data_IF_600855731281
#
_entry.id   IF_600855731281
#
_cell.length_a   1.000
_cell.length_b   1.000
_cell.length_c   1.000
_cell.angle_alpha   90.00
_cell.angle_beta   90.00
_cell.angle_gamma   90.00
#
_symmetry.space_group_name_H-M   'P 1'
#
loop_
_entity.id
_entity.type
_entity.pdbx_description
1 polymer ?
#
# COMPACT_ATOMS: atom_id res chain seq x y z
N UNK A 1 -1.83 -12.79 22.14
CA UNK A 1 -0.95 -11.78 21.00
C UNK A 1 -2.88 -12.03 19.75
N UNK A 2 -3.60 -11.28 19.71
CA UNK A 2 -4.84 -11.00 19.19
C UNK A 2 -3.92 -11.00 17.53
N UNK A 3 -4.24 -12.36 16.99
CA UNK A 3 -3.66 -12.43 15.17
C UNK A 3 -5.01 -11.80 14.68
N UNK A 4 -4.90 -10.35 13.75
CA UNK A 4 -5.29 -10.50 12.31
C UNK A 4 -5.14 -10.55 11.76
N UNK A 5 -5.29 -11.66 11.42
CA UNK A 5 -5.01 -12.44 10.13
C UNK A 5 -5.91 -11.85 8.92
N UNK A 6 -6.79 -11.43 9.07
CA UNK A 6 -7.68 -10.58 7.99
C UNK A 6 -6.90 -9.51 7.01
N UNK A 7 -6.61 -8.80 8.40
CA UNK A 7 -5.45 -7.90 8.09
C UNK A 7 -3.95 -7.90 7.40
N UNK A 8 -3.41 -9.01 7.88
CA UNK A 8 -2.23 -9.71 7.56
C UNK A 8 -2.56 -9.87 5.76
N UNK A 9 -3.81 -10.59 5.50
CA UNK A 9 -3.69 -10.90 4.25
C UNK A 9 -3.97 -9.73 3.63
N UNK A 10 -5.20 -8.71 4.03
CA UNK A 10 -5.29 -7.33 2.95
C UNK A 10 -3.48 -6.65 3.22
N UNK A 11 -2.66 -6.33 4.20
CA UNK A 11 -1.57 -5.64 3.66
C UNK A 11 -0.91 -6.29 2.45
N UNK A 12 -0.77 -8.22 2.73
CA UNK A 12 0.10 -8.51 1.39
C UNK A 12 -0.50 -8.31 0.18
N UNK A 13 -1.73 -8.52 0.18
CA UNK A 13 -2.86 -8.34 -1.60
C UNK A 13 -2.04 -6.62 -1.55
N UNK A 14 -2.05 -5.69 -0.74
CA UNK A 14 -1.90 -4.67 -0.91
C UNK A 14 -0.79 -3.88 -1.86
N UNK A 15 0.42 -5.05 -0.07
CA UNK A 15 1.77 -4.70 -1.56
C UNK A 15 2.49 -5.14 -2.41
N UNK A 16 1.18 -6.33 -2.74
CA UNK A 16 1.96 -7.41 -3.94
C UNK A 16 0.96 -6.31 -5.48
N UNK A 17 -0.22 -5.69 -4.84
CA UNK A 17 -0.51 -4.61 -6.22
C UNK A 17 -0.12 -3.42 -6.18
N UNK A 18 0.95 -3.08 -5.01
CA UNK A 18 1.82 -2.10 -5.21
C UNK A 18 2.99 -1.95 -6.05
N UNK A 19 3.46 -3.62 -5.86
CA UNK A 19 4.79 -3.88 -6.92
C UNK A 19 4.27 -3.99 -8.38
N UNK A 20 3.25 -4.58 -8.41
CA UNK A 20 2.91 -5.06 -9.80
C UNK A 20 2.22 -3.58 -10.11
N UNK A 21 1.86 -2.36 -10.06
CA UNK A 21 1.39 -1.14 -10.23
C UNK A 21 2.93 -0.41 -10.65
N UNK A 22 4.44 -0.74 -9.61
CA UNK A 22 5.20 -0.06 -10.16
C UNK A 22 5.87 -0.71 -11.29
N UNK A 23 5.79 -1.99 -11.53
CA UNK A 23 6.61 -2.88 -12.68
C UNK A 23 5.96 -2.55 -14.11
N UNK A 24 4.21 -2.39 -13.88
CA UNK A 24 3.48 -1.74 -15.10
C UNK A 24 4.13 -0.23 -15.67
N UNK A 25 4.47 0.63 -14.59
CA UNK A 25 4.82 1.77 -14.40
C UNK A 25 6.05 2.08 -15.46
N UNK A 26 7.09 1.06 -15.28
CA UNK A 26 8.20 1.18 -15.45
C UNK A 26 8.36 0.71 -17.10
N UNK A 27 7.77 -0.23 -17.07
CA UNK A 27 7.62 -0.83 -18.64
C UNK A 27 6.98 -0.38 -19.27
N UNK A 28 6.14 0.66 -19.05
CA UNK A 28 5.39 1.82 -19.51
C UNK A 28 6.36 3.12 -20.24
N UNK A 29 7.39 3.28 -18.95
CA UNK A 29 8.37 4.06 -19.37
C UNK A 29 9.07 4.02 -20.48
N UNK A 30 9.55 2.76 -20.47
CA UNK A 30 10.74 1.97 -21.27
C UNK A 30 9.31 2.27 -22.98
N UNK A 31 8.36 1.79 -22.93
CA UNK A 31 7.77 1.54 -23.90
C UNK A 31 6.82 3.13 -24.95
N UNK A 32 6.94 4.37 -23.86
CA UNK A 32 7.02 5.33 -24.35
C UNK A 32 7.13 6.81 -23.66
N UNK A 33 7.08 6.25 -21.94
CA UNK A 33 7.68 7.53 -21.15
C UNK A 33 8.51 8.07 -21.23
N UNK A 34 9.45 7.07 -21.90
CA UNK A 34 11.07 8.34 -21.90
C UNK A 34 11.03 9.14 -23.00
N UNK A 35 10.80 9.08 -23.86
CA UNK A 35 10.22 9.95 -24.95
C UNK A 35 9.79 11.51 -24.30
N UNK A 36 8.63 10.91 -23.71
CA UNK A 36 8.08 11.72 -22.69
C UNK A 36 8.38 12.65 -22.26
N UNK A 37 9.68 12.45 -20.97
CA UNK A 37 10.27 12.80 -19.91
C UNK A 37 11.14 13.71 -20.73
N UNK A 38 11.90 13.26 -21.95
CA UNK A 38 13.68 13.53 -22.37
C UNK A 38 13.16 14.59 -23.12
N UNK A 39 12.49 14.29 -24.28
CA UNK A 39 11.95 15.25 -25.27
C UNK A 39 10.75 16.33 -25.34
N UNK A 40 10.07 15.84 -24.27
CA UNK A 40 8.60 16.44 -24.61
C UNK A 40 7.35 16.14 -25.67
N UNK A 41 7.90 15.05 -26.08
CA UNK A 41 7.38 14.47 -27.24
C UNK A 41 6.54 13.78 -27.19
N UNK A 42 5.12 13.20 -27.46
CA UNK A 42 4.22 11.43 -26.91
C UNK A 42 4.63 11.04 -28.19
N UNK A 43 5.03 10.01 -28.26
CA UNK A 43 5.04 9.27 -29.36
C UNK A 43 4.00 7.87 -29.28
N UNK A 44 4.08 7.27 -27.97
CA UNK A 44 2.77 6.43 -27.80
C UNK A 44 1.87 7.03 -26.04
N UNK A 45 1.23 7.85 -26.48
CA UNK A 45 0.31 8.36 -25.28
C UNK A 45 -0.34 7.69 -24.79
N UNK A 46 -0.69 6.08 -25.03
CA UNK A 46 -1.36 5.31 -24.13
C UNK A 46 -0.32 4.82 -23.11
N UNK A 47 1.13 4.40 -23.66
CA UNK A 47 1.74 4.18 -22.80
C UNK A 47 2.36 5.32 -21.61
N UNK A 48 2.12 6.94 -22.23
CA UNK A 48 2.44 7.36 -21.19
C UNK A 48 1.31 8.03 -19.94
N UNK A 49 -0.20 7.95 -20.41
CA UNK A 49 -1.12 7.50 -19.26
C UNK A 49 -1.10 6.04 -18.42
N UNK A 50 -0.55 5.04 -18.95
CA UNK A 50 -0.59 3.92 -18.00
C UNK A 50 0.76 4.56 -17.12
N UNK A 51 1.70 4.69 -17.80
CA UNK A 51 2.86 5.46 -16.63
C UNK A 51 2.54 6.02 -15.53
N UNK A 52 1.95 6.80 -15.93
CA UNK A 52 1.56 7.86 -14.32
C UNK A 52 0.51 7.57 -13.55
N UNK A 53 -0.55 6.85 -14.31
CA UNK A 53 -2.00 6.18 -14.05
C UNK A 53 -0.93 4.67 -12.74
N UNK A 54 -0.72 4.05 -12.90
CA UNK A 54 -0.10 3.22 -12.19
C UNK A 54 1.37 3.95 -11.42
N UNK A 55 2.33 4.93 -11.51
CA UNK A 55 2.78 5.37 -10.79
C UNK A 55 1.81 6.22 -9.47
N UNK A 56 0.69 6.72 -9.74
CA UNK A 56 -0.12 7.56 -8.81
C UNK A 56 -0.72 5.84 -7.58
N UNK A 57 -0.87 5.18 -8.65
CA UNK A 57 -1.75 4.73 -7.73
C UNK A 57 -0.83 3.10 -6.98
N UNK A 58 0.32 3.35 -7.68
CA UNK A 58 1.17 2.43 -6.97
C UNK A 58 1.58 3.05 -5.55
N UNK A 59 1.58 4.43 -5.50
CA UNK A 59 1.94 5.42 -4.50
C UNK A 59 0.71 5.84 -3.23
N UNK A 60 -0.30 5.68 -3.71
CA UNK A 60 -1.67 5.67 -3.23
C UNK A 60 -1.85 3.83 -2.44
N UNK A 61 -1.74 3.08 -2.89
CA UNK A 61 -1.49 1.78 -1.99
C UNK A 61 -0.08 1.53 -1.55
N UNK A 62 0.85 2.26 -1.27
CA UNK A 62 2.01 1.98 -0.13
C UNK A 62 1.66 2.86 1.35
N UNK A 63 0.76 4.05 0.57
CA UNK A 63 -0.01 5.18 2.16
C UNK A 63 -0.76 4.37 2.33
N UNK A 64 -1.72 3.17 1.45
CA UNK A 64 -2.70 2.73 2.50
C UNK A 64 -1.59 1.20 3.12
N UNK A 65 -1.15 0.89 2.60
CA UNK A 65 -0.55 0.02 2.99
C UNK A 65 0.30 0.35 4.50
N UNK A 66 0.46 1.50 4.49
CA UNK A 66 1.63 2.02 6.20
C UNK A 66 0.19 2.35 6.80
N UNK A 67 -0.88 3.14 6.28
CA UNK A 67 -1.71 3.54 7.17
C UNK A 67 -2.44 1.72 7.52
N UNK A 68 -2.65 1.04 6.93
CA UNK A 68 -3.06 -0.07 8.07
C UNK A 68 -2.19 -0.94 8.57
N UNK A 69 -0.80 -0.88 8.23
CA UNK A 69 -0.15 -1.37 9.41
C UNK A 69 0.34 -0.01 10.65
N UNK A 70 -0.05 1.19 10.59
CA UNK A 70 -0.27 1.83 12.04
C UNK A 70 -1.54 1.59 12.20
N UNK A 71 -2.86 1.52 11.96
CA UNK A 71 -3.75 1.39 12.59
C UNK A 71 -3.65 -0.79 13.30
N UNK A 72 -3.24 -1.06 12.78
CA UNK A 72 -2.94 -2.58 13.25
C UNK A 72 -1.93 -2.57 14.63
N UNK A 73 -0.70 -1.63 14.88
CA UNK A 73 0.02 -1.79 15.89
C UNK A 73 -1.28 -1.28 16.71
N UNK A 74 -2.00 0.35 16.47
CA UNK A 74 -2.87 0.78 17.39
C UNK A 74 -4.01 -0.01 18.25
N UNK A 75 -4.61 -0.74 17.30
CA UNK A 75 -5.24 -1.45 18.14
C UNK A 75 -5.52 -3.06 18.85
N UNK A 76 -3.30 -3.52 18.41
CA UNK A 76 -2.80 -4.65 19.19
C UNK A 76 -2.74 -3.73 20.29
N UNK A 77 -1.84 -2.29 20.59
CA UNK A 77 -1.92 -1.59 22.01
C UNK A 77 -3.18 -1.37 22.64
N UNK A 78 -4.08 -0.93 22.22
CA UNK A 78 -5.40 -0.84 22.78
C UNK A 78 -5.79 -1.89 23.35
N UNK A 79 -5.84 -3.16 22.52
CA UNK A 79 -6.24 -4.36 23.02
C UNK A 79 -5.35 -5.12 24.19
N UNK A 80 -4.26 -4.64 24.21
CA UNK A 80 -3.39 -5.37 25.25
C UNK A 80 -3.58 -4.55 26.61
N UNK A 81 -4.03 -2.91 26.66
CA UNK A 81 -4.08 -2.17 27.09
C UNK A 81 -5.46 -2.80 27.73
N UNK A 82 -6.61 -3.13 27.67
CA UNK A 82 -7.74 -3.45 27.96
C UNK A 82 -8.10 -5.02 28.40
N UNK A 83 -6.98 -5.78 28.31
CA UNK A 83 -6.65 -6.95 28.77
C UNK A 83 -6.08 -7.28 30.00
N UNK A 84 -5.30 -5.86 30.32
CA UNK A 84 -4.29 -5.79 31.84
C UNK A 84 -5.39 -5.39 32.36
N UNK A 85 -5.77 -4.41 31.98
CA UNK A 85 -7.04 -3.70 33.18
C UNK A 85 -8.34 -4.57 33.02
N UNK A 86 -8.97 -5.64 32.68
CA UNK A 86 -10.13 -6.83 32.72
C UNK A 86 -8.71 -7.72 34.37
N UNK A 87 -7.70 -7.83 33.73
CA UNK A 87 -6.60 -9.18 35.19
C UNK A 87 -6.61 -8.42 35.71
N UNK A 88 -6.22 -7.08 36.64
CA UNK A 88 -6.32 -6.28 37.17
C UNK A 88 -7.52 -6.16 38.71
N UNK A 89 -8.82 -6.17 37.20
CA UNK A 89 -10.23 -6.34 38.51
C UNK A 89 -10.28 -7.20 39.00
N UNK A 90 -10.38 -7.10 40.48
CA UNK A 90 -10.86 -8.30 41.60
C UNK A 90 -12.30 -9.00 41.14
N UNK A 91 -12.19 -10.09 40.46
CA UNK A 91 -13.55 -10.73 40.00
C UNK A 91 -14.28 -10.16 41.64
N UNK A 92 -15.52 -10.16 42.26
CA UNK A 92 -16.75 -9.60 42.50
C UNK A 92 -17.93 -10.87 42.54
#
# INVERSE_FOLDING_TARGET
MYKLERTKKVKAVTICLCILSFIVSFFSCQAGGYDMLQYDFINFPFACILMVSCFISGIIFLVISIAIHAIQKDVEEHLAYLFKEQAELPKK
#
